data_IF_531286888813
#
_entry.id   IF_531286888813
#
_cell.length_a   1.000
_cell.length_b   1.000
_cell.length_c   1.000
_cell.angle_alpha   90.00
_cell.angle_beta   90.00
_cell.angle_gamma   90.00
#
_symmetry.space_group_name_H-M   'P 1'
#
loop_
_entity.id
_entity.type
_entity.pdbx_description
1 polymer ?
#
# COMPACT_ATOMS: atom_id res chain seq x y z
N UNK A 1 -15.62 -13.03 -2.44
CA UNK A 1 -15.46 -12.73 -1.19
C UNK A 1 -14.20 -12.92 -0.86
N UNK A 2 -13.05 -12.42 -0.86
CA UNK A 2 -12.08 -12.63 0.18
C UNK A 2 -12.30 -12.36 1.45
N UNK A 3 -12.13 -13.06 2.23
CA UNK A 3 -12.54 -12.57 3.82
C UNK A 3 -11.04 -12.00 3.89
N UNK A 4 -11.00 -10.80 5.15
CA UNK A 4 -9.56 -10.31 5.44
C UNK A 4 -9.46 -11.08 6.93
N UNK A 5 -7.85 -11.14 7.41
CA UNK A 5 -7.54 -11.35 8.70
C UNK A 5 -7.70 -10.19 9.38
N UNK A 6 -7.98 -10.48 10.89
CA UNK A 6 -7.93 -9.04 11.89
C UNK A 6 -6.45 -8.02 11.36
N UNK A 7 -6.65 -6.52 11.54
CA UNK A 7 -6.19 -5.43 11.49
C UNK A 7 -5.09 -5.78 11.81
N UNK A 8 -4.54 -6.53 13.15
CA UNK A 8 -3.53 -7.01 14.03
C UNK A 8 -2.58 -7.81 13.15
N UNK A 9 -3.07 -8.96 11.83
CA UNK A 9 -2.44 -9.27 11.26
C UNK A 9 -1.92 -8.82 10.59
N UNK A 10 -0.07 -9.71 10.50
CA UNK A 10 1.40 -8.95 10.06
C UNK A 10 0.52 -9.04 8.01
N UNK A 11 1.63 -8.54 7.29
CA UNK A 11 1.20 -8.23 5.84
C UNK A 11 1.49 -9.71 5.48
N UNK A 12 2.32 -10.07 6.01
CA UNK A 12 3.55 -11.82 5.49
C UNK A 12 2.34 -12.95 6.11
N UNK A 13 1.23 -13.17 6.78
CA UNK A 13 0.53 -13.34 6.49
C UNK A 13 -1.28 -13.29 6.20
N UNK A 14 -0.69 -12.32 5.07
CA UNK A 14 -2.24 -12.17 4.12
C UNK A 14 -1.95 -13.12 3.43
N UNK A 15 -2.70 -13.83 2.47
CA UNK A 15 -2.64 -14.44 1.25
C UNK A 15 -2.53 -12.78 0.16
N UNK A 16 -2.34 -13.63 -1.10
CA UNK A 16 -1.66 -12.42 -2.27
C UNK A 16 -3.22 -11.89 -2.39
N UNK A 17 -4.21 -12.58 -2.73
CA UNK A 17 -5.79 -12.29 -2.94
C UNK A 17 -6.28 -11.72 -1.55
N UNK A 18 -5.78 -11.61 -0.17
CA UNK A 18 -6.29 -10.60 1.04
C UNK A 18 -5.58 -9.53 0.82
N UNK A 19 -4.49 -9.45 0.13
CA UNK A 19 -3.62 -7.68 -0.10
C UNK A 19 -4.60 -7.34 -1.10
N UNK A 20 -4.65 -7.84 -2.17
CA UNK A 20 -5.10 -7.08 -3.16
C UNK A 20 -6.23 -6.59 -2.88
N UNK A 21 -7.13 -7.42 -2.31
CA UNK A 21 -9.03 -6.81 -1.60
C UNK A 21 -8.81 -5.87 -0.44
N UNK A 22 -7.60 -5.55 0.34
CA UNK A 22 -7.10 -4.68 1.28
C UNK A 22 -7.27 -3.45 0.39
N UNK A 23 -5.90 -3.10 -0.55
CA UNK A 23 -5.51 -2.20 -1.55
C UNK A 23 -6.89 -1.80 -2.30
N UNK A 24 -8.02 -2.61 -2.87
CA UNK A 24 -9.00 -1.97 -3.17
C UNK A 24 -9.48 -1.74 -2.15
N UNK A 25 -9.67 -1.55 -1.04
CA UNK A 25 -10.71 -1.41 0.27
C UNK A 25 -10.13 0.16 0.50
N UNK A 26 -8.59 0.46 0.61
CA UNK A 26 -7.81 1.73 0.65
C UNK A 26 -8.05 2.75 -0.87
N UNK A 27 -8.80 2.04 -1.78
CA UNK A 27 -9.19 2.89 -3.23
C UNK A 27 -8.19 2.82 -4.13
N UNK A 28 -6.96 1.90 -3.68
CA UNK A 28 -5.91 1.93 -4.62
C UNK A 28 -6.34 1.43 -5.90
N UNK A 29 -5.68 1.22 -7.09
CA UNK A 29 -6.15 0.87 -8.09
C UNK A 29 -4.77 0.30 -8.99
N UNK A 30 -5.03 -1.32 -9.34
CA UNK A 30 -4.00 -1.66 -9.75
C UNK A 30 -3.39 -1.51 -11.33
N UNK A 31 -2.49 -1.29 -11.66
CA UNK A 31 -2.24 -1.24 -12.71
C UNK A 31 -1.67 -1.99 -14.14
N UNK A 32 -2.33 -1.38 -14.75
CA UNK A 32 -2.57 -2.49 -15.82
C UNK A 32 -1.16 -3.48 -16.77
N UNK A 33 -0.12 -2.51 -16.51
CA UNK A 33 0.85 -3.20 -17.01
C UNK A 33 1.99 -4.13 -16.35
N UNK A 34 1.44 -4.01 -14.93
CA UNK A 34 2.38 -4.37 -13.16
C UNK A 34 1.37 -4.95 -12.01
N UNK A 35 1.23 -5.78 -12.45
CA UNK A 35 -0.10 -6.42 -11.11
C UNK A 35 0.06 -6.32 -9.94
N UNK A 36 1.68 -6.34 -9.64
CA UNK A 36 2.22 -6.09 -8.08
C UNK A 36 2.51 -4.10 -7.85
N UNK A 37 2.10 -3.25 -9.30
CA UNK A 37 1.89 -1.80 -8.87
C UNK A 37 0.59 -1.55 -8.35
N UNK A 38 0.20 -0.68 -7.65
CA UNK A 38 -1.30 0.00 -7.32
C UNK A 38 -0.96 1.57 -6.87
N UNK A 39 -1.94 2.31 -7.67
CA UNK A 39 -1.36 3.39 -6.93
C UNK A 39 -2.96 3.64 -6.75
N UNK A 40 -2.77 4.54 -5.76
CA UNK A 40 -3.35 5.44 -4.32
C UNK A 40 -3.83 7.16 -4.91
N UNK A 41 -4.90 7.42 -4.80
CA UNK A 41 -5.09 9.04 -5.03
C UNK A 41 -5.35 9.61 -3.92
N UNK A 42 -5.24 10.87 -3.60
CA UNK A 42 -5.86 11.42 -2.63
C UNK A 42 -5.64 12.95 -2.84
N UNK A 43 -6.21 13.66 -2.27
CA UNK A 43 -6.80 15.01 -2.74
C UNK A 43 -5.55 15.84 -2.55
N UNK A 44 -4.54 15.39 -1.56
CA UNK A 44 -3.47 16.13 -1.64
C UNK A 44 -1.68 15.71 -1.65
N UNK A 45 -2.08 14.27 -2.02
CA UNK A 45 -0.95 13.88 -2.92
C UNK A 45 -1.26 12.53 -3.52
N UNK A 46 -0.18 11.46 -4.30
CA UNK A 46 -0.84 10.43 -4.78
C UNK A 46 0.39 9.51 -4.53
N UNK A 47 0.37 7.88 -4.34
CA UNK A 47 1.02 7.11 -3.73
C UNK A 47 1.28 5.86 -4.53
N UNK A 48 2.67 5.81 -5.07
CA UNK A 48 2.73 4.48 -5.37
C UNK A 48 2.77 3.54 -4.81
N UNK A 49 2.11 2.45 -4.84
CA UNK A 49 2.53 1.23 -3.87
C UNK A 49 3.21 -0.15 -4.83
N UNK A 50 4.17 -0.13 -4.32
CA UNK A 50 5.07 -1.60 -4.61
C UNK A 50 4.59 -2.50 -4.23
N UNK A 51 4.06 -4.00 -4.49
CA UNK A 51 3.85 -5.52 -3.85
C UNK A 51 5.94 -6.02 -3.71
N UNK A 52 6.60 -5.64 -3.24
CA UNK A 52 8.20 -6.22 -3.23
C UNK A 52 7.94 -7.48 -2.91
N UNK A 53 9.22 -7.97 -2.71
CA UNK A 53 9.55 -9.32 -2.15
C UNK A 53 9.54 -9.87 -0.55
N UNK A 54 9.77 -8.83 -0.09
CA UNK A 54 10.05 -8.63 1.44
C UNK A 54 9.78 -7.35 2.45
N UNK A 55 9.39 -6.76 1.28
CA UNK A 55 8.37 -5.51 2.07
C UNK A 55 7.19 -5.05 0.62
N UNK A 56 7.01 -3.79 1.72
CA UNK A 56 5.64 -2.89 0.59
C UNK A 56 6.78 -1.74 0.01
N UNK A 57 6.89 -1.29 -0.60
CA UNK A 57 7.32 0.29 -0.92
C UNK A 57 6.33 1.19 -1.22
N UNK A 58 6.54 2.19 -1.07
CA UNK A 58 5.55 3.48 -0.95
C UNK A 58 6.01 4.77 -1.39
N UNK A 59 6.06 4.90 -2.61
CA UNK A 59 6.54 6.44 -2.83
C UNK A 59 5.03 7.46 -3.23
N UNK A 60 5.15 8.32 -2.67
CA UNK A 60 4.14 9.50 -2.35
C UNK A 60 4.89 10.63 -3.36
N UNK A 61 4.09 11.24 -4.11
CA UNK A 61 3.90 12.19 -4.62
C UNK A 61 3.24 13.18 -4.15
N UNK A 62 3.44 14.35 -3.67
CA UNK A 62 3.00 15.54 -3.01
C UNK A 62 2.71 16.64 -4.07
N UNK A 63 1.86 17.79 -4.45
CA UNK A 63 1.64 18.44 -5.17
C UNK A 63 2.36 18.65 -5.36
N UNK A 64 3.13 19.25 -5.61
CA UNK A 64 4.37 19.63 -5.36
C UNK A 64 5.52 18.77 -6.34
N UNK A 65 6.10 19.46 -7.56
CA UNK A 65 6.78 18.46 -8.39
C UNK A 65 8.15 17.62 -7.76
N UNK A 66 8.94 18.39 -6.87
CA UNK A 66 9.98 18.63 -6.79
C UNK A 66 10.14 17.44 -5.58
N UNK A 67 9.22 17.00 -5.34
CA UNK A 67 9.15 16.27 -3.49
C UNK A 67 9.13 14.84 -3.80
N UNK A 68 9.50 13.98 -3.85
CA UNK A 68 9.01 12.55 -3.71
C UNK A 68 10.00 12.07 -2.31
N UNK A 69 9.10 11.28 -1.65
CA UNK A 69 9.49 10.92 -0.13
C UNK A 69 8.83 8.85 -1.04
N UNK A 70 9.55 8.10 0.08
CA UNK A 70 10.14 7.09 -0.25
C UNK A 70 10.37 6.82 0.79
N UNK A 71 9.03 5.43 1.30
CA UNK A 71 9.72 4.54 2.39
C UNK A 71 9.14 2.61 2.05
N UNK A 72 9.81 1.69 2.56
CA UNK A 72 9.41 0.28 2.75
C UNK A 72 9.06 0.29 4.01
N UNK A 73 8.09 -0.56 3.73
CA UNK A 73 7.33 -0.96 5.20
C UNK A 73 7.24 -2.20 4.84
N UNK A 74 8.43 -3.12 6.00
CA UNK A 74 8.30 -4.66 6.28
C UNK A 74 6.89 -5.19 6.41
N UNK A 75 6.81 -6.31 5.54
CA UNK A 75 5.84 -7.41 5.61
C UNK A 75 5.59 -7.96 7.19
N UNK A 76 6.30 -8.17 7.75
CA UNK A 76 6.31 -8.01 9.50
C UNK A 76 5.25 -7.31 10.36
N UNK A 77 4.96 -5.98 9.83
CA UNK A 77 4.13 -5.06 10.34
C UNK A 77 3.12 -5.22 10.10
N UNK A 78 2.12 -5.39 11.02
CA UNK A 78 0.96 -5.19 11.40
C UNK A 78 -0.09 -4.47 10.23
N UNK A 79 -1.56 -5.42 9.51
CA UNK A 79 -1.79 -4.32 8.57
C UNK A 79 -2.31 -2.77 8.75
N UNK A 80 -2.56 -2.88 10.23
CA UNK A 80 -3.04 -1.48 10.94
C UNK A 80 -1.97 -0.57 10.68
N UNK A 81 -0.87 -0.95 11.41
CA UNK A 81 0.10 -0.04 11.12
C UNK A 81 0.93 0.70 9.74
N UNK A 82 0.59 -0.86 9.13
CA UNK A 82 1.17 -0.62 7.30
C UNK A 82 0.05 0.81 6.38
N UNK A 83 -1.60 0.41 6.96
CA UNK A 83 -2.46 1.27 6.81
C UNK A 83 -2.44 2.77 7.02
N UNK A 84 -2.03 2.91 8.29
CA UNK A 84 -1.86 4.23 9.12
C UNK A 84 -0.49 4.87 8.57
N UNK A 85 0.70 4.42 8.23
CA UNK A 85 1.98 4.56 7.45
C UNK A 85 1.26 5.44 6.38
N UNK A 86 0.72 4.65 5.34
CA UNK A 86 0.11 5.05 3.59
C UNK A 86 -0.87 6.22 4.18
N UNK A 87 -1.89 6.19 5.10
CA UNK A 87 -2.38 7.11 5.13
C UNK A 87 -1.98 8.79 5.47
N UNK A 88 -1.32 8.36 6.53
CA UNK A 88 -0.01 9.67 6.91
C UNK A 88 0.22 10.50 5.80
N UNK A 89 0.36 9.79 4.62
CA UNK A 89 0.63 10.82 3.60
C UNK A 89 2.58 11.11 3.60
N UNK A 90 2.72 11.68 2.83
CA UNK A 90 4.52 12.06 2.79
C UNK A 90 5.03 12.81 4.31
#
# INVERSE_FOLDING_TARGET
MVALPPESTPLNQHSLPALEAWLKQLGAVRMDDNPCEWILERSEWRALLLLEREDLKVIWHPGSLEAMLQCSLPYGLSRADVEAAIQAGP
#
